data_IF_655513966715
#
_entry.id   IF_655513966715
#
_cell.length_a   1.000
_cell.length_b   1.000
_cell.length_c   1.000
_cell.angle_alpha   90.00
_cell.angle_beta   90.00
_cell.angle_gamma   90.00
#
_symmetry.space_group_name_H-M   'P 1'
#
loop_
_entity.id
_entity.type
_entity.pdbx_description
1 polymer ?
#
# COMPACT_ATOMS: atom_id res chain seq x y z
N UNK A 1 -22.30 -2.92 -4.62
CA UNK A 1 -21.76 -2.27 -5.97
C UNK A 1 -20.00 -1.85 -4.99
N UNK A 2 -20.21 -1.60 -3.80
CA UNK A 2 -19.02 -1.01 -3.17
C UNK A 2 -17.56 -1.88 -3.40
N UNK A 3 -17.72 -3.27 -3.34
CA UNK A 3 -16.67 -4.55 -3.30
C UNK A 3 -15.82 -4.39 -4.81
N UNK A 4 -16.40 -4.25 -5.57
CA UNK A 4 -16.25 -3.93 -7.02
C UNK A 4 -15.15 -3.12 -7.09
N UNK A 5 -15.34 -2.00 -6.55
CA UNK A 5 -15.14 -0.43 -7.18
C UNK A 5 -13.67 -0.27 -5.84
N UNK A 6 -13.54 -1.08 -4.46
CA UNK A 6 -12.41 -1.32 -3.39
C UNK A 6 -11.43 -2.34 -4.19
N UNK A 7 -12.01 -3.40 -4.79
CA UNK A 7 -10.86 -4.34 -5.55
C UNK A 7 -10.07 -3.65 -6.87
N UNK A 8 -10.77 -3.13 -7.89
CA UNK A 8 -10.44 -1.57 -9.22
C UNK A 8 -9.36 -1.08 -8.52
N UNK A 9 -9.56 0.13 -6.96
CA UNK A 9 -8.69 0.48 -6.63
C UNK A 9 -7.76 -0.21 -6.06
N UNK A 10 -7.56 -1.05 -4.94
CA UNK A 10 -6.68 -2.72 -4.52
C UNK A 10 -5.63 -2.34 -5.74
N UNK A 11 -6.49 -3.48 -6.87
CA UNK A 11 -5.71 -3.41 -8.32
C UNK A 11 -4.57 -2.66 -8.68
N UNK A 12 -5.49 -1.23 -9.24
CA UNK A 12 -4.12 -0.24 -9.21
C UNK A 12 -3.45 0.30 -8.80
N UNK A 13 -3.36 0.48 -7.34
CA UNK A 13 -2.50 0.58 -6.47
C UNK A 13 -1.46 -0.32 -6.42
N UNK A 14 -1.33 -1.00 -6.65
CA UNK A 14 -0.78 -2.60 -6.60
C UNK A 14 0.18 -2.67 -7.89
N UNK A 15 -0.62 -2.66 -8.96
CA UNK A 15 0.23 -1.89 -10.55
C UNK A 15 0.97 -0.61 -10.26
N UNK A 16 0.55 0.47 -9.49
CA UNK A 16 1.62 1.61 -9.37
C UNK A 16 2.77 1.26 -8.21
N UNK A 17 2.06 0.40 -7.47
CA UNK A 17 3.25 0.15 -6.84
C UNK A 17 4.64 -0.73 -7.69
N UNK A 18 4.08 -2.00 -8.32
CA UNK A 18 4.81 -2.80 -8.90
C UNK A 18 6.20 -1.82 -9.67
N UNK A 19 5.68 -0.84 -10.73
CA UNK A 19 6.35 0.19 -11.50
C UNK A 19 6.82 1.79 -10.84
N UNK A 20 6.34 2.03 -9.86
CA UNK A 20 6.79 3.23 -9.77
C UNK A 20 5.92 3.26 -7.81
N UNK A 21 7.00 2.76 -6.68
CA UNK A 21 5.94 3.10 -5.63
C UNK A 21 6.06 4.68 -5.25
N UNK A 22 6.51 5.67 -5.67
CA UNK A 22 6.02 7.00 -5.47
C UNK A 22 5.32 7.99 -6.29
N UNK A 23 4.51 6.88 -6.88
CA UNK A 23 3.27 7.71 -7.90
C UNK A 23 2.70 8.36 -7.27
N UNK A 24 2.55 9.38 -7.50
CA UNK A 24 1.67 10.36 -6.46
C UNK A 24 -0.01 10.09 -6.40
N UNK A 25 -0.60 9.58 -7.03
CA UNK A 25 -1.78 8.10 -6.78
C UNK A 25 -1.88 7.72 -5.36
N UNK A 26 -0.43 7.50 -5.08
CA UNK A 26 -0.48 6.35 -3.61
C UNK A 26 -0.39 6.70 -2.37
N UNK A 27 -0.24 8.37 -2.88
CA UNK A 27 -0.21 8.79 -1.23
C UNK A 27 0.60 8.48 -0.12
N UNK A 28 1.70 8.10 -0.20
CA UNK A 28 2.81 6.86 0.53
C UNK A 28 3.52 7.77 1.40
N UNK A 29 2.75 6.88 2.92
CA UNK A 29 4.19 8.08 4.08
C UNK A 29 4.52 6.65 4.73
N UNK A 30 5.60 6.67 5.72
CA UNK A 30 6.09 6.08 6.27
C UNK A 30 5.26 5.65 7.28
N UNK A 31 5.52 4.33 7.23
CA UNK A 31 4.79 4.09 8.87
C UNK A 31 5.47 3.72 10.09
N UNK A 32 5.44 4.32 11.17
CA UNK A 32 6.50 4.31 11.86
C UNK A 32 6.56 3.41 13.16
N UNK A 33 5.30 2.99 13.20
CA UNK A 33 4.54 1.93 14.59
C UNK A 33 4.52 0.30 13.91
N UNK A 34 4.79 -0.06 12.68
CA UNK A 34 5.49 -1.14 12.35
C UNK A 34 6.65 -1.23 11.58
N UNK A 35 7.53 -2.37 12.10
CA UNK A 35 9.06 -2.33 10.71
C UNK A 35 8.60 -4.18 10.50
N UNK A 36 9.45 -3.83 9.11
CA UNK A 36 9.57 -5.35 9.03
C UNK A 36 9.94 -6.41 9.66
N UNK A 37 10.30 -7.32 9.20
CA UNK A 37 10.93 -8.32 9.47
C UNK A 37 12.85 -8.58 10.17
N UNK A 38 13.15 -7.63 9.42
CA UNK A 38 14.90 -7.27 10.08
C UNK A 38 14.60 -5.64 9.91
N UNK A 39 13.81 -5.04 10.74
CA UNK A 39 13.92 -3.79 10.65
C UNK A 39 13.61 -2.35 10.01
N UNK A 40 12.95 -2.61 8.27
CA UNK A 40 13.10 -2.57 7.45
C UNK A 40 11.57 -0.68 7.58
N UNK A 41 12.01 -0.16 7.20
CA UNK A 41 10.93 0.62 7.05
C UNK A 41 9.67 0.14 6.31
N UNK A 42 8.45 0.29 6.98
CA UNK A 42 7.18 -0.21 7.00
C UNK A 42 6.75 1.48 5.88
N UNK A 43 6.01 1.65 4.79
CA UNK A 43 5.18 2.28 3.97
C UNK A 43 3.47 2.33 4.12
N UNK A 44 2.15 3.13 4.28
CA UNK A 44 1.29 2.86 3.66
C UNK A 44 0.93 3.46 2.67
N UNK A 45 0.00 2.84 2.27
CA UNK A 45 -0.31 3.72 0.28
C UNK A 45 -2.05 3.36 0.60
N UNK A 46 -2.74 4.37 0.01
CA UNK A 46 -3.68 4.56 -0.03
C UNK A 46 -4.56 3.94 -1.50
N UNK A 47 -5.62 3.21 -1.52
CA UNK A 47 -5.70 2.78 -2.40
C UNK A 47 -6.59 3.31 -3.25
N UNK A 48 -7.82 4.49 -2.38
CA UNK A 48 -8.61 5.05 -2.94
C UNK A 48 -8.22 6.91 -1.77
N UNK A 49 -8.07 7.67 -2.79
CA UNK A 49 -8.15 9.38 -1.91
C UNK A 49 -9.61 9.63 -1.56
N UNK A 50 -9.92 10.81 -0.38
CA UNK A 50 -10.72 10.90 0.14
C UNK A 50 -12.54 10.24 -0.36
N UNK A 51 -11.42 9.03 0.26
CA UNK A 51 -13.10 7.96 0.47
C UNK A 51 -13.34 8.03 2.22
N UNK A 52 -14.00 7.99 3.29
CA UNK A 52 -13.91 7.35 4.26
C UNK A 52 -14.58 5.65 3.95
N UNK A 53 -13.48 5.04 4.91
CA UNK A 53 -13.22 3.44 4.35
C UNK A 53 -12.18 3.07 3.09
N UNK A 54 -11.03 3.66 2.66
CA UNK A 54 -10.31 3.48 1.72
C UNK A 54 -9.96 2.38 2.33
N UNK A 55 -9.38 1.73 1.50
CA UNK A 55 -8.60 0.50 1.79
C UNK A 55 -7.13 1.08 1.76
N UNK A 56 -6.08 0.38 2.55
CA UNK A 56 -4.57 0.80 3.27
C UNK A 56 -4.11 -0.08 2.72
N UNK A 57 -2.59 -0.49 1.58
CA UNK A 57 -1.90 -0.96 1.72
C UNK A 57 -0.28 -0.83 2.91
N UNK A 58 -0.32 -1.71 3.01
CA UNK A 58 1.47 -1.55 4.03
C UNK A 58 2.41 -2.41 3.33
N UNK A 59 3.39 -1.76 3.10
CA UNK A 59 4.43 -2.65 2.37
C UNK A 59 5.80 -1.94 3.18
N UNK A 60 6.63 -3.01 2.40
CA UNK A 60 8.35 -2.41 2.43
C UNK A 60 9.20 -2.72 1.45
N UNK A 61 10.37 -2.53 1.03
CA UNK A 61 11.23 -2.76 0.12
C UNK A 61 12.28 -3.69 0.43
N UNK A 62 12.34 -5.11 -0.48
CA UNK A 62 13.01 -6.27 0.32
C UNK A 62 11.72 -7.85 0.39
N UNK A 63 12.24 -8.90 0.54
CA UNK A 63 13.50 -8.97 1.39
C UNK A 63 14.68 -9.23 0.14
N UNK A 64 14.52 -9.41 -0.51
CA UNK A 64 15.47 -9.63 -1.92
C UNK A 64 15.75 -8.12 -2.56
N UNK A 65 16.51 -7.53 -3.42
CA UNK A 65 16.69 -6.92 -4.31
C UNK A 65 16.24 -6.53 -5.24
N UNK A 66 15.47 -5.18 -5.59
CA UNK A 66 13.81 -4.90 -6.77
C UNK A 66 13.09 -5.30 -6.28
N UNK A 67 12.72 -6.00 -4.98
CA UNK A 67 11.31 -6.59 -4.66
C UNK A 67 10.54 -5.57 -3.55
N UNK A 68 9.72 -5.69 -3.79
CA UNK A 68 8.18 -4.91 -2.65
C UNK A 68 7.52 -5.99 -1.87
N UNK A 69 7.83 -5.87 -0.49
CA UNK A 69 6.67 -7.38 0.12
C UNK A 69 5.73 -5.98 0.30
N UNK A 70 3.96 -6.73 -0.03
CA UNK A 70 3.06 -6.17 0.97
C UNK A 70 2.96 -7.04 2.13
N UNK A 71 2.67 -6.42 3.24
CA UNK A 71 2.82 -7.12 4.21
C UNK A 71 1.01 -7.37 4.77
N UNK A 72 0.26 -6.20 4.08
CA UNK A 72 -1.39 -6.34 4.83
C UNK A 72 -2.34 -5.86 3.29
N UNK A 73 -3.57 -5.89 3.37
CA UNK A 73 -4.13 -4.72 3.45
C UNK A 73 -5.44 -4.67 3.69
N UNK A 74 -6.06 -3.80 3.97
CA UNK A 74 -6.84 -3.94 5.17
C UNK A 74 -7.87 -2.59 4.65
N UNK A 75 -9.10 -2.49 5.42
CA UNK A 75 -9.76 -0.46 5.72
C UNK A 75 -9.46 -0.23 6.27
N UNK A 76 -9.56 1.38 6.05
CA UNK A 76 -9.14 2.02 7.25
C UNK A 76 -10.43 1.54 8.11
N UNK A 77 -10.14 1.66 10.03
CA UNK A 77 -10.97 1.80 10.81
C UNK A 77 -11.82 2.81 10.28
#
# INVERSE_FOLDING_TARGET
MGLAKRYKAVKKSLQFLSRNPRHPSLSTHEFTTLQGPNREKVFEAYAEQSTPAAYRIFWYYGPKENQITIIAITPHP
#
